data_IF_088230226665
#
_entry.id   IF_088230226665
#
_cell.length_a   1.000
_cell.length_b   1.000
_cell.length_c   1.000
_cell.angle_alpha   90.00
_cell.angle_beta   90.00
_cell.angle_gamma   90.00
#
_symmetry.space_group_name_H-M   'P 1'
#
loop_
_entity.id
_entity.type
_entity.pdbx_description
1 polymer ?
#
# COMPACT_ATOMS: atom_id res chain seq x y z
N UNK A 1 15.94 4.23 -15.85
CA UNK A 1 15.59 5.29 -15.28
C UNK A 1 15.47 6.67 -15.95
N UNK A 2 14.40 7.20 -16.23
CA UNK A 2 14.34 8.50 -17.20
C UNK A 2 15.45 9.65 -16.81
N UNK A 3 15.78 10.22 -18.15
CA UNK A 3 16.62 11.40 -18.23
C UNK A 3 16.47 12.07 -17.43
N UNK A 4 15.60 12.60 -16.97
CA UNK A 4 15.40 13.97 -15.81
C UNK A 4 15.61 13.51 -14.42
N UNK A 5 15.11 12.33 -14.10
CA UNK A 5 15.80 11.40 -12.59
C UNK A 5 17.25 11.48 -12.84
N UNK A 6 17.83 11.49 -13.72
CA UNK A 6 19.49 10.82 -13.82
C UNK A 6 20.09 12.36 -13.72
N UNK A 7 19.72 13.67 -14.21
CA UNK A 7 20.20 14.90 -14.11
C UNK A 7 20.04 15.43 -12.80
N UNK A 8 18.70 15.13 -12.87
CA UNK A 8 18.66 15.49 -11.27
C UNK A 8 19.37 14.91 -9.85
N UNK A 9 19.22 14.01 -9.79
CA UNK A 9 20.31 13.11 -8.92
C UNK A 9 21.87 12.61 -9.49
N UNK A 10 22.54 12.70 -10.27
CA UNK A 10 23.36 12.16 -10.79
C UNK A 10 23.86 10.69 -10.94
N UNK A 11 22.66 10.01 -11.06
CA UNK A 11 22.89 8.55 -11.00
C UNK A 11 22.85 8.02 -12.30
N UNK A 12 22.80 6.85 -12.67
CA UNK A 12 22.87 6.21 -13.45
C UNK A 12 22.06 5.24 -13.52
N UNK A 13 21.49 4.46 -12.20
CA UNK A 13 20.68 3.52 -12.10
C UNK A 13 19.92 4.01 -10.69
N UNK A 14 18.80 3.11 -10.88
CA UNK A 14 17.72 3.00 -9.77
C UNK A 14 18.47 2.71 -8.18
N UNK A 15 18.29 2.91 -7.01
CA UNK A 15 19.14 2.02 -5.92
C UNK A 15 18.52 1.01 -5.89
N UNK A 16 19.70 0.38 -4.53
CA UNK A 16 19.19 -0.83 -4.24
C UNK A 16 18.10 -0.66 -3.28
N UNK A 17 17.71 -1.64 -2.61
CA UNK A 17 16.63 -2.00 -1.52
C UNK A 17 17.12 -0.79 -0.53
N UNK A 18 18.19 -0.23 0.04
CA UNK A 18 18.58 0.97 0.90
C UNK A 18 18.77 2.25 -0.18
N UNK A 19 17.81 2.82 -0.56
CA UNK A 19 17.72 4.44 -1.00
C UNK A 19 18.20 5.05 -0.56
N UNK A 20 19.07 5.67 -1.01
CA UNK A 20 19.71 6.93 -0.56
C UNK A 20 18.88 8.31 -0.03
N UNK A 21 19.08 9.09 1.13
CA UNK A 21 18.19 10.21 1.18
C UNK A 21 18.70 10.83 0.21
N UNK A 22 17.85 11.93 -1.03
CA UNK A 22 18.81 12.77 -1.29
C UNK A 22 17.77 14.49 -0.54
N UNK A 23 18.56 14.84 -0.06
CA UNK A 23 18.22 16.79 0.16
C UNK A 23 17.42 17.19 -0.40
N UNK A 24 16.14 17.47 -0.17
CA UNK A 24 15.00 18.35 -0.68
C UNK A 24 14.22 19.40 -0.45
N UNK A 25 14.95 19.76 0.93
CA UNK A 25 14.77 20.45 1.63
C UNK A 25 13.56 20.30 2.68
N UNK A 26 13.42 19.03 2.70
CA UNK A 26 12.52 18.53 3.60
C UNK A 26 12.64 18.90 5.09
N UNK A 27 11.61 19.39 5.36
CA UNK A 27 12.48 20.02 7.31
C UNK A 27 11.35 19.39 8.09
N UNK A 28 11.94 18.68 9.08
CA UNK A 28 11.96 17.66 10.16
C UNK A 28 11.92 18.41 10.99
N UNK A 29 11.86 19.51 11.54
CA UNK A 29 12.07 20.12 12.71
C UNK A 29 10.58 20.22 13.42
N UNK A 30 9.35 20.11 12.88
CA UNK A 30 8.32 19.37 13.18
C UNK A 30 8.04 18.32 13.58
N UNK A 31 8.64 17.28 13.39
CA UNK A 31 8.54 15.96 13.60
C UNK A 31 8.33 15.59 14.94
N UNK A 32 7.12 14.63 15.20
CA UNK A 32 7.41 14.61 16.64
C UNK A 32 8.74 13.39 17.22
N UNK A 33 8.75 13.60 18.20
CA UNK A 33 9.91 12.71 18.90
C UNK A 33 9.67 11.32 19.47
N UNK A 34 9.42 10.42 18.47
CA UNK A 34 9.51 9.34 18.75
C UNK A 34 10.76 8.21 18.56
N UNK A 35 11.08 7.41 19.15
CA UNK A 35 12.27 6.72 19.18
C UNK A 35 12.20 5.50 18.18
N UNK A 36 13.14 5.44 17.54
CA UNK A 36 13.44 4.24 16.35
C UNK A 36 13.41 2.83 17.03
N UNK A 37 11.99 1.94 16.66
CA UNK A 37 11.88 0.50 17.09
C UNK A 37 11.78 -0.85 16.50
N UNK A 38 11.95 -1.84 16.69
CA UNK A 38 11.95 -2.81 16.14
C UNK A 38 10.15 -3.09 15.94
N UNK A 39 10.04 -4.04 14.79
CA UNK A 39 8.90 -4.72 14.92
C UNK A 39 8.69 -5.53 15.97
N UNK A 40 7.49 -5.26 16.38
CA UNK A 40 6.86 -6.01 17.83
C UNK A 40 6.86 -5.43 18.43
N UNK A 41 8.01 -4.50 18.93
CA UNK A 41 8.18 -3.53 20.11
C UNK A 41 6.98 -2.62 20.31
N UNK A 42 5.90 -2.49 21.18
CA UNK A 42 4.96 -1.71 21.51
C UNK A 42 5.11 -1.17 22.97
N UNK A 43 6.28 -1.27 23.43
CA UNK A 43 6.78 -0.42 24.35
C UNK A 43 6.78 1.46 24.41
N UNK A 44 5.49 1.59 24.00
CA UNK A 44 5.19 3.04 22.99
C UNK A 44 5.23 3.97 24.09
N UNK A 45 5.51 5.64 24.24
CA UNK A 45 5.52 6.55 24.80
C UNK A 45 4.21 6.58 25.19
N UNK A 46 3.31 7.65 26.32
CA UNK A 46 2.00 7.17 26.35
C UNK A 46 1.48 7.84 25.32
N UNK A 47 0.46 8.05 24.85
CA UNK A 47 -0.46 8.55 23.96
C UNK A 47 0.21 8.22 22.62
N UNK A 48 1.19 7.64 21.88
CA UNK A 48 1.68 7.31 20.84
C UNK A 48 0.54 6.44 19.94
N UNK A 49 0.53 6.91 19.06
CA UNK A 49 -0.70 6.56 18.76
C UNK A 49 0.05 5.31 16.83
N UNK A 50 0.25 3.91 17.34
CA UNK A 50 0.91 3.28 16.76
C UNK A 50 -0.33 2.27 16.17
N UNK A 51 -0.57 1.52 14.83
CA UNK A 51 -1.50 0.97 14.07
C UNK A 51 -1.14 -0.35 14.77
N UNK A 52 0.19 -0.81 14.44
CA UNK A 52 0.45 -2.31 15.14
C UNK A 52 0.40 -2.87 16.08
N UNK A 53 0.38 -1.35 17.01
CA UNK A 53 0.51 -2.14 18.25
C UNK A 53 -1.23 -1.61 18.91
N UNK A 54 -1.59 -0.70 18.46
CA UNK A 54 -3.00 -0.51 19.61
C UNK A 54 -4.24 -0.17 18.34
N UNK A 55 -4.14 -0.63 17.41
CA UNK A 55 -4.63 -0.11 16.28
C UNK A 55 -5.40 1.36 16.16
N UNK A 56 -4.56 2.41 16.74
CA UNK A 56 -4.85 3.41 16.63
C UNK A 56 -4.53 4.23 15.24
N UNK A 57 -5.79 5.12 15.33
CA UNK A 57 -5.62 6.03 13.93
C UNK A 57 -5.88 7.64 13.94
N UNK A 58 -5.40 7.89 13.12
CA UNK A 58 -5.94 9.14 13.50
C UNK A 58 -7.14 10.16 12.35
N UNK A 59 -7.58 11.84 12.48
CA UNK A 59 -8.03 12.10 11.73
C UNK A 59 -7.67 12.41 11.05
N UNK A 60 -8.22 11.51 9.57
CA UNK A 60 -8.08 11.80 7.83
C UNK A 60 -7.14 10.70 7.53
N UNK A 61 -6.87 9.81 8.41
CA UNK A 61 -6.88 8.83 8.05
C UNK A 61 -7.56 7.74 7.46
N UNK A 62 -7.74 7.09 5.99
CA UNK A 62 -8.35 5.82 5.34
C UNK A 62 -8.35 4.86 5.68
N UNK A 63 -9.20 4.03 6.62
CA UNK A 63 -9.38 2.80 7.49
C UNK A 63 -10.65 1.87 6.44
N UNK A 64 -10.95 2.39 6.39
CA UNK A 64 -12.57 1.72 5.69
C UNK A 64 -13.15 2.33 4.06
N UNK A 65 -13.92 2.14 3.57
CA UNK A 65 -14.78 2.21 2.74
C UNK A 65 -16.31 1.70 2.72
N UNK A 66 -17.31 2.58 1.67
CA UNK A 66 -18.66 2.27 2.08
C UNK A 66 -19.25 1.26 1.06
N UNK A 67 -18.64 0.79 0.47
CA UNK A 67 -18.71 -0.44 -0.23
C UNK A 67 -17.24 -1.40 0.20
N UNK A 68 -17.77 -2.85 0.29
CA UNK A 68 -16.58 -4.18 0.37
C UNK A 68 -15.72 -3.85 -0.80
N UNK A 69 -13.98 -3.20 -0.86
CA UNK A 69 -13.63 -3.24 -1.96
C UNK A 69 -11.96 -3.56 -1.43
N UNK A 70 -11.46 -4.31 -2.66
CA UNK A 70 -10.12 -4.87 -2.52
C UNK A 70 -9.14 -4.00 -2.61
N UNK A 71 -8.18 -4.22 -2.36
CA UNK A 71 -6.84 -3.53 -2.15
C UNK A 71 -5.67 -4.80 -2.06
N UNK A 72 -4.58 -4.41 -2.75
CA UNK A 72 -3.46 -4.97 -2.96
C UNK A 72 -2.38 -4.86 -2.82
N UNK A 73 -1.30 -5.23 -1.54
CA UNK A 73 -0.42 -4.70 -1.48
C UNK A 73 0.68 -5.71 -2.06
N UNK A 74 1.93 -5.18 -2.15
CA UNK A 74 3.11 -5.62 -2.43
C UNK A 74 3.13 -6.34 -4.03
N UNK A 75 2.46 -6.31 -4.54
CA UNK A 75 2.34 -6.28 -5.95
C UNK A 75 3.23 -5.11 -6.73
N UNK A 76 3.29 -5.38 -8.31
CA UNK A 76 2.50 -6.19 -9.19
C UNK A 76 4.10 -7.30 -9.44
N UNK A 77 4.08 -8.59 -9.28
CA UNK A 77 5.17 -9.62 -9.47
C UNK A 77 4.03 -10.15 -11.11
N UNK A 78 4.96 -11.06 -11.49
CA UNK A 78 4.39 -11.77 -12.57
C UNK A 78 3.25 -12.29 -12.31
N UNK A 79 2.46 -12.64 -11.51
CA UNK A 79 1.36 -13.48 -11.28
C UNK A 79 0.13 -12.34 -11.20
N UNK A 80 0.58 -11.10 -11.36
CA UNK A 80 -0.45 -10.32 -10.76
C UNK A 80 -1.19 -9.23 -12.51
N UNK A 81 -0.42 -10.40 -13.44
CA UNK A 81 -1.56 -10.17 -14.69
C UNK A 81 -2.22 -10.94 -14.70
N UNK A 82 -2.59 -12.42 -14.20
CA UNK A 82 -4.02 -12.86 -13.93
C UNK A 82 -4.92 -11.97 -13.47
N UNK A 83 -4.67 -11.27 -12.33
CA UNK A 83 -5.57 -10.58 -11.23
C UNK A 83 -6.19 -9.54 -11.98
N UNK A 84 -5.76 -8.72 -12.97
CA UNK A 84 -5.56 -7.66 -13.71
C UNK A 84 -7.12 -8.56 -15.14
N UNK A 85 -6.30 -9.50 -15.78
CA UNK A 85 -6.96 -10.27 -16.63
C UNK A 85 -8.49 -10.13 -16.08
N UNK A 86 -8.71 -10.92 -15.17
CA UNK A 86 -9.90 -11.06 -13.95
C UNK A 86 -10.94 -9.83 -14.02
N UNK A 87 -9.64 -8.81 -13.18
CA UNK A 87 -10.55 -7.47 -13.12
C UNK A 87 -11.18 -6.66 -14.17
N UNK A 88 -10.48 -6.78 -15.57
CA UNK A 88 -11.01 -6.33 -16.71
C UNK A 88 -12.14 -7.29 -17.02
N UNK A 89 -11.94 -8.46 -16.90
CA UNK A 89 -12.83 -9.63 -17.82
C UNK A 89 -14.11 -9.17 -16.82
N UNK A 90 -14.31 -8.59 -15.41
CA UNK A 90 -15.79 -8.26 -14.56
C UNK A 90 -15.77 -6.72 -14.33
N UNK A 91 -15.27 -5.72 -14.97
CA UNK A 91 -15.25 -4.88 -14.77
C UNK A 91 -15.09 -4.34 -13.28
N UNK A 92 -14.40 -4.58 -12.67
CA UNK A 92 -14.38 -4.31 -11.64
C UNK A 92 -12.85 -3.74 -11.48
N UNK A 93 -12.78 -2.71 -10.22
CA UNK A 93 -11.81 -1.83 -9.80
C UNK A 93 -11.38 -1.99 -8.57
N UNK A 94 -10.06 -2.22 -8.79
CA UNK A 94 -8.96 -2.26 -6.99
C UNK A 94 -8.42 -0.97 -6.62
N UNK A 95 -7.58 -1.14 -5.38
CA UNK A 95 -6.37 -0.07 -5.45
C UNK A 95 -5.49 -1.11 -5.09
N UNK A 96 -4.09 -0.69 -6.19
CA UNK A 96 -3.03 -1.41 -5.46
C UNK A 96 -1.72 -0.18 -4.98
N UNK A 97 -1.07 -1.38 -3.86
CA UNK A 97 0.03 -0.14 -3.13
C UNK A 97 1.38 -0.91 -3.61
N UNK A 98 1.60 0.10 -4.29
CA UNK A 98 3.49 -1.07 -4.78
C UNK A 98 4.20 -0.90 -4.22
N UNK A 99 5.17 -1.41 -3.96
CA UNK A 99 6.41 -0.99 -3.69
C UNK A 99 7.12 -0.51 -4.78
N UNK A 100 8.03 0.59 -4.68
CA UNK A 100 8.84 1.25 -5.87
C UNK A 100 9.81 0.36 -6.81
N UNK A 101 10.50 -0.85 -6.03
CA UNK A 101 11.48 -1.44 -6.39
C UNK A 101 10.22 -2.33 -7.52
N UNK A 102 9.48 -2.81 -7.36
CA UNK A 102 8.37 -3.64 -8.12
C UNK A 102 7.82 -2.97 -9.37
N UNK A 103 7.80 -1.95 -9.08
CA UNK A 103 7.11 -0.66 -9.96
C UNK A 103 8.36 -0.35 -11.13
N UNK A 104 9.77 -0.58 -11.10
CA UNK A 104 10.90 -0.63 -11.61
C UNK A 104 11.14 -1.69 -12.68
N UNK A 105 11.04 -3.00 -11.58
CA UNK A 105 10.79 -4.35 -12.16
C UNK A 105 9.51 -4.62 -12.84
N UNK A 106 8.33 -4.31 -12.52
CA UNK A 106 7.44 -4.50 -13.64
C UNK A 106 6.74 -3.34 -14.00
N UNK A 107 7.37 -2.30 -14.92
CA UNK A 107 6.49 -0.75 -15.21
C UNK A 107 5.42 -1.15 -15.64
N UNK A 108 5.43 -1.88 -17.30
CA UNK A 108 4.52 -2.67 -17.76
C UNK A 108 3.23 -2.82 -16.87
N UNK A 109 3.16 -3.70 -15.49
CA UNK A 109 2.01 -3.73 -15.31
C UNK A 109 1.31 -2.53 -14.30
N UNK A 110 2.27 -1.99 -13.34
CA UNK A 110 1.62 -0.59 -13.08
C UNK A 110 1.07 0.48 -14.25
N UNK A 111 1.56 -0.04 -15.49
CA UNK A 111 0.93 0.88 -16.24
C UNK A 111 -0.44 0.24 -16.81
N UNK A 112 -0.79 -1.26 -16.65
CA UNK A 112 -1.57 -1.69 -16.66
C UNK A 112 -2.74 -1.30 -15.83
N UNK A 113 -2.12 -0.95 -14.85
CA UNK A 113 -2.87 -0.87 -13.05
C UNK A 113 -3.70 0.24 -13.61
N UNK A 114 -2.90 1.35 -14.16
CA UNK A 114 -3.66 2.65 -14.05
C UNK A 114 -4.36 2.98 -15.12
N UNK A 115 -3.66 2.19 -16.40
CA UNK A 115 -4.51 2.78 -17.69
C UNK A 115 -5.84 1.67 -17.66
N UNK A 116 -5.95 0.54 -17.06
CA UNK A 116 -7.11 -0.48 -16.56
C UNK A 116 -8.15 0.59 -15.76
N UNK A 117 -7.77 2.15 -15.44
CA UNK A 117 -8.70 2.54 -14.37
C UNK A 117 -8.62 1.59 -12.67
N UNK A 118 -7.55 1.24 -12.79
CA UNK A 118 -7.20 0.96 -10.87
C UNK A 118 -6.60 2.32 -10.17
N UNK A 119 -6.42 2.47 -9.09
CA UNK A 119 -5.94 3.23 -8.68
C UNK A 119 -4.41 2.81 -8.01
N UNK A 120 -3.29 3.12 -7.95
CA UNK A 120 -1.86 3.03 -7.72
C UNK A 120 -1.56 3.67 -6.77
N UNK A 121 -1.67 3.31 -5.61
CA UNK A 121 -0.49 4.13 -4.26
C UNK A 121 0.64 3.41 -4.27
N UNK A 122 1.43 4.35 -3.26
CA UNK A 122 2.57 3.83 -2.28
C UNK A 122 2.51 2.84 -1.51
N UNK A 123 3.74 2.16 -1.56
CA UNK A 123 3.85 0.97 -0.59
C UNK A 123 5.77 0.79 0.32
N UNK A 124 6.12 2.15 0.44
CA UNK A 124 7.58 2.23 0.62
C UNK A 124 8.54 2.03 -0.70
N UNK A 125 9.68 2.70 -1.00
CA UNK A 125 10.49 1.78 -1.84
C UNK A 125 10.73 0.33 -1.85
N UNK A 126 11.17 -0.09 -0.45
CA UNK A 126 11.61 -1.67 -0.42
C UNK A 126 10.67 -2.10 0.45
N UNK A 127 10.09 -1.82 1.03
CA UNK A 127 9.05 -2.91 2.21
C UNK A 127 9.88 -3.06 3.37
N UNK A 128 10.48 -1.81 4.14
CA UNK A 128 10.86 -1.71 5.40
C UNK A 128 9.68 -1.49 6.41
N UNK A 129 9.76 -2.00 7.07
CA UNK A 129 9.72 -1.44 8.57
C UNK A 129 9.68 -0.14 8.77
N UNK A 130 8.98 1.42 8.71
CA UNK A 130 9.13 2.21 8.77
C UNK A 130 9.73 2.98 10.16
N UNK A 131 8.97 2.60 11.40
CA UNK A 131 9.37 3.16 12.86
C UNK A 131 10.66 2.77 13.07
N UNK A 132 11.49 1.58 12.64
CA UNK A 132 12.66 1.45 12.82
C UNK A 132 14.41 2.17 12.40
N UNK A 133 13.29 2.87 11.17
CA UNK A 133 14.01 3.77 10.35
C UNK A 133 14.77 5.38 10.82
N UNK A 134 15.13 6.02 10.23
CA UNK A 134 15.57 7.13 10.79
C UNK A 134 14.52 8.38 9.66
N UNK A 135 14.62 9.59 10.37
CA UNK A 135 13.81 10.34 9.08
C UNK A 135 14.03 10.60 8.00
N UNK A 136 15.41 10.65 7.50
CA UNK A 136 15.79 10.84 6.14
C UNK A 136 15.79 9.36 5.55
N UNK A 137 15.83 8.22 6.10
CA UNK A 137 15.74 6.77 6.01
C UNK A 137 14.35 6.78 5.10
N UNK A 138 12.65 7.36 6.16
CA UNK A 138 11.34 6.92 5.81
C UNK A 138 11.42 7.98 4.42
N UNK A 139 12.05 9.67 4.59
CA UNK A 139 12.02 10.12 3.36
C UNK A 139 12.60 9.60 2.09
N UNK A 140 13.83 9.08 1.89
CA UNK A 140 14.47 8.02 0.89
C UNK A 140 13.83 7.04 0.91
N UNK A 141 11.87 6.33 1.29
CA UNK A 141 11.46 5.42 0.97
C UNK A 141 10.40 5.63 0.13
N UNK A 142 9.89 7.35 0.82
CA UNK A 142 8.71 7.48 0.52
C UNK A 142 9.21 8.31 -1.60
N UNK A 143 10.01 9.02 -0.80
CA UNK A 143 10.94 9.77 -2.41
C UNK A 143 11.51 9.02 -3.68
N UNK A 144 12.12 8.00 -3.66
CA UNK A 144 12.34 7.10 -4.67
C UNK A 144 10.88 6.39 -5.70
N UNK A 145 10.06 5.93 -4.70
CA UNK A 145 8.68 5.26 -4.70
C UNK A 145 7.76 6.48 -5.84
N UNK A 146 7.57 7.42 -5.26
CA UNK A 146 7.18 8.63 -6.33
C UNK A 146 7.84 8.94 -7.74
N UNK A 147 8.96 9.07 -7.31
CA UNK A 147 9.73 8.87 -8.49
C UNK A 147 9.96 7.80 -9.30
N UNK A 148 9.26 6.27 -8.92
CA UNK A 148 9.76 5.21 -10.32
C UNK A 148 8.10 5.78 -10.54
N UNK A 149 6.86 5.58 -9.75
CA UNK A 149 6.20 5.71 -10.22
C UNK A 149 5.57 6.92 -10.87
N UNK A 150 6.05 8.04 -10.82
CA UNK A 150 5.70 8.77 -11.80
C UNK A 150 6.08 8.63 -12.98
N UNK A 151 7.72 7.97 -12.78
CA UNK A 151 8.44 7.73 -13.72
C UNK A 151 7.80 6.60 -14.88
N UNK A 152 6.30 5.78 -14.22
CA UNK A 152 5.69 4.83 -15.30
C UNK A 152 4.35 5.57 -15.90
N UNK A 153 4.00 6.30 -14.67
CA UNK A 153 2.59 6.35 -15.26
C UNK A 153 2.41 7.98 -15.29
N UNK A 154 3.29 8.80 -15.06
CA UNK A 154 2.74 9.87 -15.74
C UNK A 154 2.58 11.22 -14.30
N UNK A 155 2.04 10.32 -13.34
CA UNK A 155 1.42 10.85 -12.00
C UNK A 155 2.02 10.36 -10.49
N UNK A 156 1.85 11.32 -9.64
CA UNK A 156 2.50 11.27 -8.39
C UNK A 156 1.27 11.15 -7.79
N UNK A 157 1.22 9.79 -6.76
CA UNK A 157 0.11 9.12 -6.14
C UNK A 157 -0.45 9.77 -5.25
N UNK A 158 -1.70 9.63 -4.67
CA UNK A 158 -1.95 10.72 -3.70
C UNK A 158 -2.03 9.87 -2.49
N UNK A 159 -2.36 8.44 -2.54
CA UNK A 159 -2.02 7.53 -1.00
C UNK A 159 -1.32 6.17 -1.13
N UNK A 160 -0.74 6.16 0.20
CA UNK A 160 0.07 5.75 0.88
C UNK A 160 -0.41 4.41 1.98
N UNK A 161 -0.08 3.35 1.83
CA UNK A 161 -0.18 2.39 3.18
C UNK A 161 1.40 1.75 3.71
N UNK A 162 1.42 1.69 4.78
CA UNK A 162 2.27 1.16 5.42
C UNK A 162 3.19 -0.01 5.43
N UNK A 163 4.39 -0.69 4.91
CA UNK A 163 4.55 -1.98 5.42
C UNK A 163 4.55 -1.87 6.51
N UNK A 164 3.44 -3.47 7.08
CA UNK A 164 3.10 -3.88 8.00
C UNK A 164 2.18 -3.02 9.42
N UNK A 165 1.58 -1.77 8.23
CA UNK A 165 1.12 -1.18 9.19
C UNK A 165 1.73 -0.27 10.32
N UNK A 166 3.07 -0.11 9.90
CA UNK A 166 4.28 0.23 10.77
C UNK A 166 4.04 1.88 10.36
N UNK A 167 3.15 2.34 11.60
CA UNK A 167 3.14 3.77 11.20
C UNK A 167 3.09 4.73 12.86
N UNK A 168 3.34 5.16 13.33
CA UNK A 168 3.39 5.96 14.53
C UNK A 168 3.43 7.37 14.21
N UNK A 169 3.21 8.62 15.35
CA UNK A 169 3.34 9.99 14.55
C UNK A 169 4.08 10.42 14.06
N UNK A 170 5.82 9.82 14.03
CA UNK A 170 6.56 10.46 13.46
C UNK A 170 6.94 10.37 12.00
N UNK A 171 5.98 8.48 11.69
CA UNK A 171 6.43 8.70 10.43
C UNK A 171 5.07 8.99 9.77
N UNK A 172 4.10 9.39 10.64
CA UNK A 172 2.93 9.94 9.90
C UNK A 172 3.14 11.36 9.56
N UNK A 173 4.17 12.73 10.25
CA UNK A 173 4.53 13.50 9.81
C UNK A 173 5.43 13.31 9.16
N UNK A 174 6.56 12.86 8.94
CA UNK A 174 7.17 12.70 7.61
C UNK A 174 6.51 12.22 6.13
N UNK A 175 5.35 11.02 6.25
CA UNK A 175 4.74 10.92 5.04
C UNK A 175 4.34 11.85 4.65
N UNK A 176 2.91 12.58 5.61
CA UNK A 176 2.73 14.16 5.13
C UNK A 176 3.52 14.81 4.40
N UNK A 177 4.40 14.90 4.71
CA UNK A 177 5.44 16.32 3.75
C UNK A 177 5.43 16.17 2.27
N UNK A 178 4.90 14.70 2.37
CA UNK A 178 4.88 14.16 0.78
C UNK A 178 3.19 14.43 -0.15
N UNK A 179 2.75 15.01 0.69
CA UNK A 179 1.20 15.34 0.48
C UNK A 179 0.24 14.00 -0.22
N UNK A 180 0.44 12.95 0.84
CA UNK A 180 0.28 11.84 0.82
C UNK A 180 -0.79 11.43 1.39
N UNK A 181 -2.30 11.43 1.41
CA UNK A 181 -3.20 10.63 2.60
C UNK A 181 -3.06 8.65 2.74
N UNK A 182 -2.83 8.88 4.34
CA UNK A 182 -2.82 7.43 4.95
C UNK A 182 -4.06 6.35 4.61
N UNK A 183 -3.14 5.66 4.37
CA UNK A 183 -4.35 4.10 4.11
C UNK A 183 -4.18 2.76 4.54
N UNK A 184 -5.54 2.48 5.41
CA UNK A 184 -4.89 1.19 6.60
C UNK A 184 -6.33 0.48 5.36
N UNK A 185 -6.72 -0.55 6.41
CA UNK A 185 -7.92 -1.42 5.98
C UNK A 185 -8.91 -2.05 7.49
N UNK A 186 -9.91 -2.27 7.33
CA UNK A 186 -10.95 -2.74 8.43
C UNK A 186 -11.21 -4.09 8.50
N UNK A 187 -10.81 -4.72 7.19
CA UNK A 187 -11.29 -6.40 6.94
C UNK A 187 -9.37 -6.77 6.39
N UNK A 188 -9.16 -7.70 7.38
CA UNK A 188 -7.78 -7.99 7.07
C UNK A 188 -8.06 -9.68 7.01
N UNK A 189 -7.78 -10.17 5.13
CA UNK A 189 -7.62 -11.28 5.27
C UNK A 189 -6.65 -12.35 5.77
N UNK A 190 -5.83 -11.67 6.26
CA UNK A 190 -4.26 -12.54 6.57
C UNK A 190 -3.99 -13.52 5.99
N UNK A 191 -3.99 -13.39 4.44
CA UNK A 191 -4.07 -13.99 3.08
C UNK A 191 -2.46 -14.09 3.12
N UNK A 192 -1.55 -13.53 3.41
CA UNK A 192 0.01 -13.46 3.14
C UNK A 192 0.43 -14.93 4.49
N UNK A 193 -0.20 -15.06 5.19
CA UNK A 193 0.52 -16.26 6.06
C UNK A 193 0.22 -17.57 5.31
N UNK A 194 -0.65 -17.52 4.28
CA UNK A 194 -0.59 -18.65 3.08
C UNK A 194 1.08 -19.01 2.40
N UNK A 195 2.00 -17.74 2.41
CA UNK A 195 2.89 -17.98 1.98
C UNK A 195 3.92 -18.87 2.86
N UNK A 196 3.45 -18.60 4.22
CA UNK A 196 4.56 -19.38 5.86
C UNK A 196 4.22 -21.19 5.49
N UNK A 197 5.26 -21.64 5.74
CA UNK A 197 5.53 -22.97 6.15
C UNK A 197 4.28 -23.27 7.18
N UNK A 198 3.98 -22.05 8.40
CA UNK A 198 2.88 -22.47 9.18
C UNK A 198 1.97 -21.08 9.13
N UNK A 199 0.94 -21.69 8.72
CA UNK A 199 -0.30 -20.80 8.26
C UNK A 199 -1.37 -20.55 9.23
N UNK A 200 -0.89 -21.08 10.73
CA UNK A 200 -1.70 -21.51 11.64
C UNK A 200 -3.62 -21.80 11.16
N UNK A 201 -4.58 -21.01 11.44
CA UNK A 201 -5.73 -21.21 11.33
C UNK A 201 -6.29 -20.62 9.98
N UNK A 202 -5.09 -20.07 9.06
CA UNK A 202 -5.57 -19.08 7.65
C UNK A 202 -5.26 -20.23 6.73
N UNK A 203 -6.60 -20.77 5.99
CA UNK A 203 -6.41 -21.66 4.74
C UNK A 203 -7.19 -20.86 4.21
N UNK A 204 -7.58 -21.04 2.90
CA UNK A 204 -7.82 -20.82 1.66
C UNK A 204 -9.39 -20.59 2.25
N UNK A 205 -10.43 -21.48 2.54
CA UNK A 205 -11.87 -21.45 3.03
C UNK A 205 -11.89 -20.01 3.91
N UNK A 206 -11.08 -20.18 5.20
CA UNK A 206 -11.31 -19.20 6.29
C UNK A 206 -11.48 -17.93 5.48
N UNK A 207 -10.60 -17.63 4.26
CA UNK A 207 -10.27 -16.30 4.14
C UNK A 207 -11.53 -15.72 3.09
N UNK A 208 -12.46 -17.01 2.17
CA UNK A 208 -13.29 -17.06 1.76
C UNK A 208 -14.31 -16.71 2.37
N UNK A 209 -14.80 -17.55 3.64
CA UNK A 209 -15.95 -17.71 4.53
C UNK A 209 -15.54 -16.16 5.45
N UNK A 210 -14.67 -15.68 5.78
CA UNK A 210 -14.62 -14.19 6.43
C UNK A 210 -14.89 -13.06 5.05
N UNK A 211 -14.83 -12.83 3.89
CA UNK A 211 -15.17 -12.60 2.72
C UNK A 211 -16.80 -12.96 2.56
N UNK A 212 -17.18 -13.66 2.84
CA UNK A 212 -18.93 -14.15 2.33
C UNK A 212 -19.86 -13.42 3.77
N UNK A 213 -18.78 -14.01 4.93
CA UNK A 213 -19.46 -13.15 6.07
C UNK A 213 -19.84 -11.01 6.13
N UNK A 214 -18.33 -10.78 5.67
CA UNK A 214 -18.38 -9.28 5.55
C UNK A 214 -19.49 -8.44 4.29
N UNK A 215 -19.87 -9.49 3.07
CA UNK A 215 -21.01 -9.12 2.19
C UNK A 215 -22.09 -9.62 2.96
N UNK A 216 -22.15 -10.53 3.53
CA UNK A 216 -23.74 -10.63 3.79
C UNK A 216 -24.19 -9.84 5.21
N UNK A 217 -23.06 -9.05 6.00
CA UNK A 217 -23.40 -8.22 6.68
C UNK A 217 -23.93 -6.62 6.12
N UNK A 218 -23.99 -6.76 4.79
CA UNK A 218 -24.59 -5.18 4.54
C UNK A 218 -23.03 -4.32 4.42
N UNK A 219 -22.11 -4.46 5.32
CA UNK A 219 -21.35 -3.67 5.41
C UNK A 219 -20.39 -3.71 4.27
N UNK A 220 -19.59 -1.90 4.74
CA UNK A 220 -18.73 -1.54 3.69
C UNK A 220 -17.80 -2.05 4.36
N UNK A 221 -16.33 -1.95 3.95
CA UNK A 221 -15.06 -2.14 4.11
C UNK A 221 -13.76 -1.87 3.33
N UNK A 222 -12.66 -1.80 3.42
CA UNK A 222 -11.33 -1.66 2.86
C UNK A 222 -11.09 -3.25 2.90
N UNK A 223 -10.45 -3.47 2.14
CA UNK A 223 -10.42 -5.16 2.44
C UNK A 223 -8.16 -5.12 2.14
N UNK A 224 -8.10 -5.95 2.87
CA UNK A 224 -6.31 -6.02 2.85
C UNK A 224 -6.06 -7.13 2.27
N UNK A 225 -5.35 -7.56 0.79
CA UNK A 225 -4.97 -8.54 0.12
C UNK A 225 -3.98 -8.29 -0.56
N UNK A 226 -3.06 -9.50 -0.35
CA UNK A 226 -1.62 -9.05 -1.31
C UNK A 226 -1.66 -10.07 -3.02
N UNK A 227 -0.87 -9.31 -3.81
CA UNK A 227 -0.81 -9.98 -5.25
C UNK A 227 0.35 -10.54 -4.90
N UNK A 228 1.07 -10.45 -4.38
CA UNK A 228 3.06 -11.15 -3.99
C UNK A 228 3.11 -12.48 -5.07
N UNK A 229 2.26 -13.65 -5.08
CA UNK A 229 2.45 -14.54 -5.20
C UNK A 229 0.68 -15.40 -6.23
N UNK A 230 1.38 -16.79 -7.23
CA UNK A 230 0.40 -17.10 -7.86
C UNK A 230 -0.55 -17.95 -7.02
N UNK A 231 -0.52 -18.13 -5.33
CA UNK A 231 -1.18 -18.16 -4.42
C UNK A 231 -2.16 -17.35 -4.35
N UNK A 232 -1.63 -16.48 -3.89
CA UNK A 232 -2.39 -14.95 -3.27
C UNK A 232 -3.38 -14.65 -4.53
N UNK A 233 -2.87 -14.59 -5.60
CA UNK A 233 -3.37 -14.01 -6.74
C UNK A 233 -4.79 -15.00 -6.99
N UNK A 234 -4.59 -16.24 -7.55
CA UNK A 234 -5.70 -17.11 -7.35
C UNK A 234 -7.09 -16.90 -6.24
N UNK A 235 -6.74 -16.99 -5.00
CA UNK A 235 -6.95 -16.71 -4.02
C UNK A 235 -8.21 -15.41 -3.78
N UNK A 236 -7.58 -14.18 -4.44
CA UNK A 236 -8.13 -12.70 -4.81
C UNK A 236 -8.97 -12.89 -5.47
N UNK A 237 -8.51 -13.48 -6.78
CA UNK A 237 -9.86 -13.89 -8.08
C UNK A 237 -11.14 -14.56 -7.47
N UNK A 238 -11.01 -15.72 -6.38
CA UNK A 238 -12.25 -16.50 -5.97
C UNK A 238 -12.91 -15.52 -4.83
N UNK A 239 -12.07 -14.35 -3.89
CA UNK A 239 -12.85 -13.53 -3.40
C UNK A 239 -13.46 -12.49 -4.39
N UNK A 240 -12.64 -11.91 -5.06
CA UNK A 240 -13.72 -10.88 -6.72
C UNK A 240 -14.36 -11.56 -6.26
N UNK A 241 -15.02 -12.84 -7.14
CA UNK A 241 -15.98 -13.48 -7.64
C UNK A 241 -16.89 -13.53 -6.71
N UNK A 242 -17.08 -13.48 -5.28
CA UNK A 242 -17.57 -13.91 -3.87
C UNK A 242 -18.31 -11.86 -3.94
N UNK A 243 -17.06 -10.91 -3.98
CA UNK A 243 -17.77 -9.87 -3.77
C UNK A 243 -18.44 -9.36 -4.85
N UNK A 244 -18.25 -9.58 -6.19
CA UNK A 244 -18.80 -9.42 -7.27
C UNK A 244 -18.82 -8.07 -7.47
N UNK A 245 -19.01 -7.76 -8.86
CA UNK A 245 -18.69 -6.57 -9.33
C UNK A 245 -19.15 -5.33 -9.19
N UNK A 246 -20.56 -5.46 -8.81
CA UNK A 246 -21.37 -4.49 -8.22
C UNK A 246 -20.41 -3.43 -7.19
N UNK A 247 -20.66 -2.44 -6.87
CA UNK A 247 -19.99 -1.84 -5.65
C UNK A 247 -18.61 -1.41 -5.70
N UNK A 248 -17.94 -2.43 -5.75
CA UNK A 248 -16.41 -2.48 -5.82
C UNK A 248 -15.86 -0.61 -6.11
N UNK A 249 -15.18 -0.29 -5.33
CA UNK A 249 -14.87 1.16 -5.36
C UNK A 249 -13.22 1.37 -5.02
N UNK A 250 -12.41 2.03 -5.59
CA UNK A 250 -11.14 2.05 -5.51
C UNK A 250 -10.85 3.27 -4.12
N UNK A 251 -10.20 3.24 -3.84
CA UNK A 251 -10.21 4.22 -2.04
C UNK A 251 -10.05 5.66 -2.58
N UNK A 252 -10.01 6.16 -3.72
CA UNK A 252 -10.79 7.95 -4.43
C UNK A 252 -11.74 7.74 -4.29
N UNK A 253 -12.46 7.05 -4.20
CA UNK A 253 -14.49 6.63 -4.49
C UNK A 253 -15.02 6.43 -3.11
N UNK A 254 -14.10 5.99 -1.79
CA UNK A 254 -14.57 5.40 -0.82
C UNK A 254 -15.23 6.54 0.50
N UNK A 255 -14.67 7.56 -0.03
CA UNK A 255 -15.16 8.66 0.49
C UNK A 255 -15.24 10.06 -0.21
N UNK A 256 -16.14 11.49 -0.12
CA UNK A 256 -16.36 12.18 -0.84
C UNK A 256 -14.64 13.10 -1.11
N UNK A 257 -14.94 13.56 -2.24
CA UNK A 257 -13.85 14.84 -2.85
C UNK A 257 -12.26 13.83 -3.03
N UNK A 258 -12.07 12.72 -2.78
CA UNK A 258 -10.95 11.35 -3.17
C UNK A 258 -10.69 11.86 -4.27
N UNK A 259 -9.38 12.12 -4.21
CA UNK A 259 -8.42 12.04 -5.63
C UNK A 259 -7.03 11.19 -5.41
N UNK A 260 -7.26 10.40 -7.22
CA UNK A 260 -6.09 9.21 -6.71
C UNK A 260 -4.72 9.86 -7.22
N UNK A 261 -4.87 10.97 -7.73
CA UNK A 261 -3.43 11.48 -8.05
C UNK A 261 -3.42 13.06 -7.52
N UNK A 262 -2.06 13.20 -7.16
CA UNK A 262 -2.11 15.15 -7.49
C UNK A 262 -2.42 16.11 -8.48
#
# INVERSE_FOLDING_TARGET
>A
MPQWLKDLTGRKFWPDETPPYIDMSIDFSDVPVVNMRLYGDCALPPGTCAFECNQCFRPGDIVSCKSLSQSFDDGPTSQTVHLLDHLESTGQKATFFIPGTSAVKFPHLVRREYDQGHVVGLHTWSHPFLPSLSNEAIAAQMQWSIWAINATIGKVPKYFRPPFAGMDDRVRAIVKKFNVDLVLWDRDTFDWRLNLADSGETNELSVLESIEMWRNQNGGGLILQHDSSSKLVKLSIKASKLIGPKGQLTVDKCYKGGRPYQ
#
